data_IF_171493514743
#
_entry.id   IF_171493514743
#
_cell.length_a   1.000
_cell.length_b   1.000
_cell.length_c   1.000
_cell.angle_alpha   90.00
_cell.angle_beta   90.00
_cell.angle_gamma   90.00
#
_symmetry.space_group_name_H-M   'P 1'
#
loop_
_entity.id
_entity.type
_entity.pdbx_description
1 polymer ?
#
# COMPACT_ATOMS: atom_id res chain seq x y z
N UNK A 1 -21.96 20.72 11.66
CA UNK A 1 -20.63 20.39 10.76
C UNK A 1 -19.13 21.12 11.23
N UNK A 2 -18.77 20.53 12.43
CA UNK A 2 -17.32 21.21 12.99
C UNK A 2 -16.04 21.00 11.69
N UNK A 3 -15.42 22.00 11.65
CA UNK A 3 -14.61 22.16 11.14
C UNK A 3 -13.83 20.90 10.51
N UNK A 4 -14.46 20.24 9.43
CA UNK A 4 -13.78 19.10 8.85
C UNK A 4 -11.85 19.76 8.07
N UNK A 5 -11.30 18.71 8.55
CA UNK A 5 -9.82 19.47 8.11
C UNK A 5 -9.19 17.99 7.41
N UNK A 6 -8.78 17.95 6.28
CA UNK A 6 -8.29 17.07 5.75
C UNK A 6 -6.75 16.42 5.76
N UNK A 7 -6.05 17.96 6.66
CA UNK A 7 -4.63 17.77 6.08
C UNK A 7 -4.66 17.02 8.25
N UNK A 8 -5.34 17.03 8.72
CA UNK A 8 -5.72 16.63 10.29
C UNK A 8 -6.25 15.78 10.08
N UNK A 9 -7.04 14.68 9.27
CA UNK A 9 -7.60 13.70 8.70
C UNK A 9 -6.62 12.79 8.34
N UNK A 10 -5.93 13.37 7.53
CA UNK A 10 -4.47 12.68 7.06
C UNK A 10 -3.10 12.29 7.79
N UNK A 11 -2.96 13.65 8.79
CA UNK A 11 -2.32 13.07 9.59
C UNK A 11 -2.64 12.29 11.19
N UNK A 12 -3.80 12.18 11.18
CA UNK A 12 -4.38 11.05 12.15
C UNK A 12 -4.37 9.50 11.51
N UNK A 13 -4.93 9.33 10.39
CA UNK A 13 -4.17 8.19 9.81
C UNK A 13 -3.15 7.67 9.10
N UNK A 14 -2.17 8.63 9.18
CA UNK A 14 -0.59 8.41 9.24
C UNK A 14 -0.12 7.79 10.49
N UNK A 15 -0.61 8.37 11.77
CA UNK A 15 -0.25 7.61 12.49
C UNK A 15 -0.56 6.28 13.19
N UNK A 16 -1.58 5.82 12.41
CA UNK A 16 -1.97 4.51 12.74
C UNK A 16 -1.41 3.35 11.54
N UNK A 17 -1.08 4.17 10.42
CA UNK A 17 -0.15 3.17 9.86
C UNK A 17 1.23 2.28 9.89
N UNK A 18 1.23 1.37 10.03
CA UNK A 18 2.09 0.96 10.68
C UNK A 18 3.75 1.05 11.07
N UNK A 19 4.38 1.03 12.00
CA UNK A 19 5.74 1.69 11.94
C UNK A 19 6.82 0.54 11.29
N UNK A 20 8.12 1.31 11.02
CA UNK A 20 8.97 0.43 10.18
C UNK A 20 9.05 -0.99 10.89
N UNK A 21 9.43 -1.17 12.33
CA UNK A 21 9.09 -2.39 13.11
C UNK A 21 8.32 -3.61 12.57
N UNK A 22 6.61 -2.85 13.00
CA UNK A 22 5.54 -3.92 12.64
C UNK A 22 5.49 -3.73 10.94
N UNK A 23 5.37 -2.97 10.15
CA UNK A 23 6.11 -3.81 8.97
C UNK A 23 6.95 -4.55 8.30
N UNK A 24 8.43 -4.62 9.67
CA UNK A 24 9.17 -5.66 8.62
C UNK A 24 8.26 -6.99 9.29
N UNK A 25 7.71 -7.30 10.28
CA UNK A 25 6.81 -8.17 10.52
C UNK A 25 6.03 -8.88 9.55
N UNK A 26 5.18 -7.77 9.13
CA UNK A 26 4.05 -8.22 8.12
C UNK A 26 4.63 -8.71 6.61
N UNK A 27 6.15 -8.15 6.28
CA UNK A 27 6.98 -8.66 4.92
C UNK A 27 7.75 -10.25 5.25
N UNK A 28 7.39 -10.50 6.97
CA UNK A 28 8.44 -11.43 7.12
C UNK A 28 7.59 -12.79 7.17
N UNK A 29 6.84 -13.07 6.01
CA UNK A 29 6.27 -14.41 5.53
C UNK A 29 6.53 -14.93 4.17
N UNK A 30 7.00 -16.24 4.50
CA UNK A 30 7.47 -17.63 3.82
C UNK A 30 7.71 -17.34 2.45
N UNK A 31 9.45 -18.05 2.21
CA UNK A 31 10.02 -18.22 0.57
C UNK A 31 9.40 -19.08 0.20
N UNK A 32 8.38 -19.58 0.18
CA UNK A 32 7.86 -20.32 -0.76
C UNK A 32 6.64 -18.77 -1.97
N UNK A 33 6.35 -18.28 -1.02
CA UNK A 33 5.21 -17.17 -1.60
C UNK A 33 6.58 -16.17 -2.47
N UNK A 34 7.79 -16.58 -2.18
CA UNK A 34 8.83 -15.69 -2.28
C UNK A 34 9.44 -16.07 -4.33
N UNK A 35 9.34 -17.28 -4.53
CA UNK A 35 9.54 -17.59 -6.04
C UNK A 35 8.06 -17.50 -6.61
N UNK A 36 7.12 -17.85 -6.31
CA UNK A 36 5.72 -17.39 -7.00
C UNK A 36 5.96 -15.92 -7.36
N UNK A 37 6.62 -14.87 -6.18
CA UNK A 37 6.15 -13.31 -6.74
C UNK A 37 7.62 -13.08 -7.83
N UNK A 38 8.67 -13.71 -7.55
CA UNK A 38 9.34 -13.19 -8.99
C UNK A 38 9.15 -14.28 -9.95
N UNK A 39 8.22 -14.91 -10.41
CA UNK A 39 7.69 -15.19 -12.20
C UNK A 39 6.68 -14.00 -12.40
N UNK A 40 6.18 -13.62 -11.90
CA UNK A 40 5.17 -12.27 -12.59
C UNK A 40 6.30 -11.23 -12.93
N UNK A 41 7.77 -11.23 -13.01
CA UNK A 41 8.19 -9.92 -13.68
C UNK A 41 7.46 -9.31 -14.71
N UNK A 42 6.99 -8.28 -14.96
CA UNK A 42 6.93 -7.43 -16.05
C UNK A 42 7.30 -7.67 -17.46
N UNK A 43 7.34 -8.37 -18.45
CA UNK A 43 7.90 -8.80 -19.80
C UNK A 43 8.28 -7.20 -20.06
N UNK A 44 9.65 -6.93 -20.81
CA UNK A 44 9.43 -5.37 -21.37
C UNK A 44 8.92 -5.70 -22.91
N UNK A 45 7.72 -5.30 -23.36
CA UNK A 45 6.92 -5.22 -24.33
C UNK A 45 7.71 -5.37 -25.78
N UNK A 46 8.96 -5.07 -25.74
CA UNK A 46 9.26 -5.10 -27.42
C UNK A 46 10.53 -6.31 -27.08
N UNK A 47 10.59 -7.72 -28.42
CA UNK A 47 11.50 -8.54 -28.44
C UNK A 47 12.86 -7.73 -28.83
N UNK A 48 13.96 -8.66 -28.31
CA UNK A 48 15.41 -8.20 -28.85
C UNK A 48 15.62 -8.15 -29.94
N UNK A 49 14.54 -8.68 -30.84
CA UNK A 49 15.14 -7.71 -32.57
C UNK A 49 14.43 -6.78 -33.11
N UNK A 50 13.25 -6.00 -32.10
CA UNK A 50 12.53 -4.77 -32.03
C UNK A 50 13.81 -3.65 -31.38
N UNK A 51 14.12 -4.14 -30.20
CA UNK A 51 15.38 -3.39 -29.33
C UNK A 51 16.06 -3.13 -30.48
N UNK A 52 16.89 -4.12 -31.05
CA UNK A 52 17.83 -3.75 -32.06
C UNK A 52 17.53 -2.73 -32.97
N UNK A 53 16.28 -2.61 -33.70
CA UNK A 53 16.30 -1.45 -34.67
C UNK A 53 15.48 -0.24 -33.88
N UNK A 54 15.83 -0.15 -32.50
CA UNK A 54 15.42 1.33 -31.96
C UNK A 54 16.58 2.01 -32.09
N UNK A 55 16.51 2.99 -31.86
CA UNK A 55 17.40 4.39 -31.51
C UNK A 55 17.55 4.35 -30.26
N UNK A 56 18.90 4.67 -29.63
CA UNK A 56 18.69 5.14 -28.19
C UNK A 56 17.73 5.84 -28.04
N UNK A 57 17.42 6.84 -28.40
CA UNK A 57 16.12 7.72 -27.58
C UNK A 57 15.12 7.04 -27.46
N UNK A 58 15.00 6.14 -28.77
CA UNK A 58 13.21 5.62 -28.65
C UNK A 58 13.49 4.64 -27.65
N UNK A 59 14.60 3.72 -27.37
CA UNK A 59 14.77 2.66 -26.37
C UNK A 59 14.39 3.54 -24.82
N UNK A 60 15.42 4.70 -24.51
CA UNK A 60 15.06 5.19 -23.35
C UNK A 60 13.51 5.92 -23.17
N UNK A 61 13.15 6.14 -24.52
CA UNK A 61 11.52 6.76 -23.69
C UNK A 61 10.48 5.52 -24.02
N UNK A 62 10.46 4.29 -24.75
CA UNK A 62 10.29 2.90 -24.21
C UNK A 62 10.31 2.61 -23.04
N UNK A 63 11.44 2.60 -22.73
CA UNK A 63 11.94 2.11 -21.03
C UNK A 63 10.74 2.80 -20.37
N UNK A 64 11.42 4.35 -20.27
CA UNK A 64 10.97 5.19 -19.19
C UNK A 64 9.62 4.89 -19.24
N UNK A 65 8.46 4.66 -20.04
CA UNK A 65 6.85 4.37 -20.31
C UNK A 65 6.87 3.35 -19.88
N UNK A 66 7.24 1.84 -20.29
CA UNK A 66 7.20 0.60 -19.04
C UNK A 66 7.53 1.02 -17.97
N UNK A 67 8.32 1.46 -17.55
CA UNK A 67 8.90 1.48 -16.36
C UNK A 67 7.82 2.25 -15.36
N UNK A 68 7.32 3.25 -15.76
CA UNK A 68 6.59 4.29 -14.96
C UNK A 68 5.07 4.06 -15.23
N UNK A 69 4.61 2.73 -16.44
CA UNK A 69 3.28 2.03 -16.48
C UNK A 69 3.35 0.63 -15.54
N UNK A 70 4.63 0.35 -15.01
CA UNK A 70 4.69 -0.99 -14.42
C UNK A 70 5.65 -0.92 -13.28
N UNK A 71 5.64 0.46 -12.48
CA UNK A 71 6.45 1.14 -11.43
C UNK A 71 5.05 1.23 -10.13
N UNK A 72 3.96 1.31 -11.08
CA UNK A 72 2.61 1.45 -9.87
C UNK A 72 2.35 0.06 -10.28
N UNK A 73 2.46 -0.74 -10.79
CA UNK A 73 2.05 -2.34 -10.47
C UNK A 73 2.57 -3.20 -9.51
N UNK A 74 3.94 -2.70 -9.47
CA UNK A 74 5.09 -3.54 -8.94
C UNK A 74 5.26 -2.45 -7.86
N UNK A 75 4.69 -1.57 -7.05
CA UNK A 75 5.10 -1.13 -5.85
C UNK A 75 4.71 -2.36 -4.82
N UNK A 76 5.81 -3.30 -4.78
CA UNK A 76 5.59 -4.27 -3.64
C UNK A 76 6.42 -3.70 -2.64
N UNK A 77 5.31 -3.04 -1.88
CA UNK A 77 4.91 -2.90 -0.44
C UNK A 77 5.89 -3.52 0.39
N UNK A 78 6.53 -4.88 0.15
CA UNK A 78 7.11 -5.82 0.47
C UNK A 78 8.76 -5.46 0.80
N UNK A 79 9.61 -4.34 0.19
CA UNK A 79 10.83 -4.10 0.28
C UNK A 79 11.16 -2.88 0.25
N UNK A 80 10.69 -1.82 0.80
CA UNK A 80 11.34 -0.56 1.44
C UNK A 80 10.14 -0.31 2.10
N UNK A 81 9.95 0.53 3.78
CA UNK A 81 9.06 1.33 4.61
C UNK A 81 9.32 2.48 4.03
N UNK A 82 9.79 3.56 3.00
CA UNK A 82 9.87 4.55 2.61
C UNK A 82 8.57 4.46 1.51
N UNK A 83 8.71 3.12 0.84
CA UNK A 83 7.64 3.53 -0.45
C UNK A 83 6.05 2.83 0.15
N UNK A 84 5.85 2.47 0.98
CA UNK A 84 4.71 1.80 1.88
C UNK A 84 4.54 3.25 2.73
N UNK A 85 4.92 3.87 3.39
CA UNK A 85 4.79 5.29 3.78
C UNK A 85 4.19 6.25 2.58
N UNK A 86 5.32 6.29 1.68
CA UNK A 86 4.81 7.21 0.57
C UNK A 86 3.46 6.80 -0.12
N UNK A 87 3.04 5.28 -0.66
CA UNK A 87 1.56 4.90 -1.15
C UNK A 87 0.63 5.24 -0.52
N UNK A 88 0.92 4.91 0.92
CA UNK A 88 -0.23 5.06 2.04
C UNK A 88 -1.01 6.54 1.64
N UNK A 89 0.17 7.66 1.99
CA UNK A 89 0.89 8.81 1.52
C UNK A 89 -0.35 9.31 0.20
N UNK A 90 0.00 8.13 -0.73
CA UNK A 90 -0.51 8.48 -2.19
C UNK A 90 -1.82 8.28 -2.38
N UNK A 91 -2.51 7.52 -1.52
CA UNK A 91 -3.99 6.92 -1.42
C UNK A 91 -4.53 8.32 -0.72
N UNK A 92 -4.28 8.57 0.00
CA UNK A 92 -5.56 9.57 1.08
C UNK A 92 -4.92 10.57 0.41
N UNK A 93 -3.91 10.99 -0.45
CA UNK A 93 -4.36 12.19 -1.42
C UNK A 93 -5.16 12.56 -2.53
N UNK A 94 -5.63 10.93 -3.16
CA UNK A 94 -6.67 10.75 -3.92
C UNK A 94 -7.70 10.25 -3.48
N UNK A 95 -7.94 10.07 -1.97
CA UNK A 95 -9.11 9.94 -1.82
C UNK A 95 -10.18 11.17 -1.64
N UNK A 96 -11.71 10.51 -1.69
CA UNK A 96 -12.77 12.00 -1.87
C UNK A 96 -12.98 12.31 -0.73
N UNK A 97 -13.52 13.70 -0.61
CA UNK A 97 -13.79 14.59 0.38
C UNK A 97 -14.87 13.23 1.90
N UNK A 98 -15.79 12.91 0.93
CA UNK A 98 -16.76 11.95 1.77
C UNK A 98 -16.36 10.97 2.52
N UNK A 99 -14.74 10.02 1.65
CA UNK A 99 -14.49 9.20 2.07
C UNK A 99 -13.87 8.76 3.14
N UNK A 100 -13.13 10.24 2.83
CA UNK A 100 -11.94 11.13 3.78
C UNK A 100 -12.50 11.61 5.44
N UNK A 101 -13.67 12.30 5.01
CA UNK A 101 -14.31 12.06 6.82
C UNK A 101 -14.81 10.91 7.41
N UNK A 102 -15.42 9.97 6.84
CA UNK A 102 -15.15 8.17 6.64
C UNK A 102 -14.02 7.82 7.82
N UNK A 103 -13.13 7.62 7.03
CA UNK A 103 -11.90 7.36 7.66
C UNK A 103 -11.40 8.53 8.99
N UNK A 104 -11.55 9.70 9.10
CA UNK A 104 -11.04 10.09 10.15
C UNK A 104 -11.48 9.62 11.32
N UNK A 105 -13.18 9.67 10.99
CA UNK A 105 -14.23 8.91 12.12
C UNK A 105 -13.62 6.91 12.32
N UNK A 106 -13.00 6.67 11.72
CA UNK A 106 -12.96 5.69 12.10
C UNK A 106 -11.47 5.06 12.80
N UNK A 107 -10.33 5.79 12.42
CA UNK A 107 -9.38 6.73 12.85
C UNK A 107 -9.46 6.99 14.35
N UNK A 108 -10.17 7.70 14.90
CA UNK A 108 -10.58 8.06 15.69
C UNK A 108 -10.95 6.68 16.88
N UNK A 109 -11.95 5.92 16.27
CA UNK A 109 -12.54 4.91 16.80
C UNK A 109 -11.27 3.55 17.12
N UNK A 110 -10.51 3.44 16.12
CA UNK A 110 -9.11 2.55 16.64
C UNK A 110 -8.19 3.45 17.50
N UNK A 111 -8.32 4.68 17.57
CA UNK A 111 -7.33 5.08 18.42
C UNK A 111 -7.85 4.84 19.92
N UNK A 112 -9.26 5.16 20.16
CA UNK A 112 -10.08 4.82 21.53
C UNK A 112 -9.84 3.51 21.79
N UNK A 113 -9.45 3.11 20.53
CA UNK A 113 -9.74 1.07 21.03
C UNK A 113 -10.74 0.74 20.77
N UNK A 114 -11.91 0.77 20.14
CA UNK A 114 -13.70 1.12 20.01
C UNK A 114 -13.35 -0.44 18.64
N UNK A 115 -12.48 -0.54 18.28
CA UNK A 115 -12.84 -1.26 16.75
C UNK A 115 -11.69 -2.82 17.26
N UNK A 116 -12.72 -3.64 16.93
CA UNK A 116 -11.99 -4.71 16.92
C UNK A 116 -12.29 -5.91 15.88
N UNK A 117 -10.75 -6.41 16.05
CA UNK A 117 -11.34 -7.67 14.71
C UNK A 117 -11.65 -9.59 15.34
N UNK A 118 -12.52 -10.07 14.78
CA UNK A 118 -13.69 -11.18 15.28
C UNK A 118 -12.23 -11.77 13.59
N UNK A 119 -11.59 -13.23 15.11
CA UNK A 119 -11.28 -14.46 14.11
C UNK A 119 -12.16 -15.15 14.20
N UNK A 120 -13.15 -16.11 13.23
CA UNK A 120 -14.19 -16.57 13.03
C UNK A 120 -13.65 -18.27 13.11
N UNK A 121 -12.48 -18.49 12.95
CA UNK A 121 -12.40 -19.78 13.77
C UNK A 121 -11.53 -19.97 15.11
N UNK A 122 -11.22 -18.98 15.45
CA UNK A 122 -11.05 -19.12 16.67
C UNK A 122 -12.13 -18.58 17.31
N UNK A 123 -13.02 -17.84 16.85
CA UNK A 123 -13.88 -17.17 17.82
C UNK A 123 -13.74 -16.12 18.88
N UNK A 124 -12.65 -15.60 18.57
CA UNK A 124 -11.71 -14.30 19.50
C UNK A 124 -11.35 -12.92 18.86
N UNK A 125 -11.51 -12.42 19.71
CA UNK A 125 -11.81 -10.87 19.29
C UNK A 125 -10.35 -10.55 19.95
N UNK A 126 -9.93 -9.33 19.04
CA UNK A 126 -8.86 -8.97 18.92
C UNK A 126 -9.15 -7.30 18.77
N UNK A 127 -7.70 -6.61 19.42
CA UNK A 127 -7.50 -5.16 19.34
C UNK A 127 -7.07 -4.98 17.83
N UNK A 128 -7.59 -3.89 16.93
CA UNK A 128 -6.94 -3.21 15.78
C UNK A 128 -6.59 -2.14 16.46
N UNK A 129 -4.87 -2.70 15.79
CA UNK A 129 -3.81 -1.83 16.14
C UNK A 129 -3.59 -0.41 15.06
N UNK A 130 -3.92 -0.67 13.84
CA UNK A 130 -3.58 -0.02 12.65
C UNK A 130 -4.74 0.06 11.83
N UNK A 131 -4.18 0.65 10.79
CA UNK A 131 -4.98 0.31 9.30
C UNK A 131 -3.38 0.69 8.25
N UNK A 132 -3.67 0.62 6.71
CA UNK A 132 -3.43 0.74 5.75
C UNK A 132 -4.15 0.48 4.07
N UNK A 133 -3.36 1.08 3.63
CA UNK A 133 -3.69 0.85 2.29
C UNK A 133 -2.92 -0.34 1.46
N UNK A 134 -3.48 -1.71 1.02
CA UNK A 134 -3.09 -2.73 0.24
C UNK A 134 -2.41 -2.26 -1.15
N UNK A 135 -1.83 -2.75 -1.68
CA UNK A 135 -1.54 -2.44 -3.72
C UNK A 135 -2.98 -2.51 -3.90
N UNK A 136 -4.12 -2.84 -4.17
CA UNK A 136 -5.38 -3.10 -4.47
C UNK A 136 -6.04 -1.59 -4.15
N UNK A 137 -5.42 -0.55 -3.27
CA UNK A 137 -6.07 0.75 -2.93
C UNK A 137 -7.04 0.35 -2.00
N UNK A 138 -7.15 -0.59 -1.52
CA UNK A 138 -8.21 -0.93 -0.03
C UNK A 138 -7.69 -1.02 1.12
N UNK A 139 -8.18 -0.34 2.04
CA UNK A 139 -8.22 -0.03 3.16
C UNK A 139 -8.29 -1.14 3.99
N UNK A 140 -7.06 -1.71 4.77
CA UNK A 140 -7.12 -2.79 5.64
C UNK A 140 -6.84 -2.35 7.14
N UNK A 141 -7.92 -2.96 7.70
CA UNK A 141 -7.29 -3.05 9.20
C UNK A 141 -6.73 -3.67 9.91
N UNK A 142 -5.67 -3.96 10.70
CA UNK A 142 -5.22 -5.23 10.96
C UNK A 142 -4.53 -4.83 12.53
N UNK A 143 -4.51 -6.23 12.76
CA UNK A 143 -4.21 -6.99 14.04
C UNK A 143 -2.40 -6.96 14.08
N UNK A 144 -1.48 -6.29 14.73
CA UNK A 144 -0.35 -6.30 15.28
C UNK A 144 0.80 -7.40 15.75
N UNK A 145 -0.68 -8.30 15.86
CA UNK A 145 -0.04 -9.88 16.37
C UNK A 145 1.08 -10.54 15.55
#
# INVERSE_FOLDING_TARGET
MGDYDREKAKAKAMKLIPCEEEFGRMTDLHPDRYETMLSYKPVFPYSQEEVAKMTKEEYRAAFNKWECETADHYVHFRFSYDKFVEWNQKCLDEMYEDEMEHLEWLCEWIAMGKVRNMDMEFCSEFRSQGLYFNEDRQLVVYNGR
#
